data_IF_117267831138
#
_entry.id   IF_117267831138
#
_cell.length_a   1.000
_cell.length_b   1.000
_cell.length_c   1.000
_cell.angle_alpha   90.00
_cell.angle_beta   90.00
_cell.angle_gamma   90.00
#
_symmetry.space_group_name_H-M   'P 1'
#
loop_
_entity.id
_entity.type
_entity.pdbx_description
1 polymer ?
#
# COMPACT_ATOMS: atom_id res chain seq x y z
N UNK A 1 5.16 -12.07 22.12
CA UNK A 1 6.78 -11.33 21.75
C UNK A 1 6.97 -9.87 22.51
N UNK A 2 7.44 -9.65 23.98
CA UNK A 2 7.14 -8.03 24.65
C UNK A 2 7.94 -7.29 23.33
N UNK A 3 7.77 -6.41 22.83
CA UNK A 3 7.75 -5.32 22.13
C UNK A 3 8.45 -4.26 23.48
N UNK A 4 9.76 -3.95 23.30
CA UNK A 4 10.67 -3.51 24.44
C UNK A 4 10.43 -2.07 23.37
N UNK A 5 9.76 -1.28 24.47
CA UNK A 5 9.79 0.07 24.12
C UNK A 5 10.72 0.80 24.62
N UNK A 6 11.81 1.58 23.42
CA UNK A 6 13.56 2.06 22.97
C UNK A 6 13.11 3.64 23.89
N UNK A 7 13.92 3.61 24.51
CA UNK A 7 13.96 4.34 25.76
C UNK A 7 14.40 6.10 25.03
N UNK A 8 14.89 6.02 23.88
CA UNK A 8 15.25 6.97 22.82
C UNK A 8 14.01 7.29 21.61
N UNK A 9 13.25 5.92 21.38
CA UNK A 9 11.98 6.17 20.75
C UNK A 9 11.08 7.20 20.84
N UNK A 10 10.64 8.27 20.24
CA UNK A 10 9.66 8.99 20.06
C UNK A 10 8.07 8.55 19.41
N UNK A 11 7.91 8.94 20.40
CA UNK A 11 6.39 7.86 19.87
C UNK A 11 4.97 9.30 20.14
N UNK A 12 4.19 8.91 19.04
CA UNK A 12 3.27 9.75 18.48
C UNK A 12 1.64 8.59 18.56
N UNK A 13 0.75 9.03 18.91
CA UNK A 13 -0.53 8.47 18.59
C UNK A 13 -0.63 8.35 17.08
N UNK A 14 -1.35 6.61 17.18
CA UNK A 14 -1.53 6.45 15.52
C UNK A 14 -2.66 7.24 14.81
N UNK A 15 -2.78 8.04 13.75
CA UNK A 15 -3.57 8.58 13.08
C UNK A 15 -5.15 7.84 13.30
N UNK A 16 -6.08 8.70 13.02
CA UNK A 16 -7.71 7.88 12.97
C UNK A 16 -8.17 7.59 14.08
N UNK A 17 -7.34 7.56 15.37
CA UNK A 17 -7.89 7.26 16.40
C UNK A 17 -8.79 8.26 17.14
N UNK A 18 -10.09 7.85 17.72
CA UNK A 18 -10.57 8.67 18.78
C UNK A 18 -10.49 8.16 20.19
N UNK A 19 -9.81 8.76 21.31
CA UNK A 19 -9.14 8.70 22.37
C UNK A 19 -10.34 8.76 23.61
N UNK A 20 -10.79 8.41 24.09
CA UNK A 20 -12.06 9.16 24.81
C UNK A 20 -12.22 8.99 26.02
N UNK A 21 -11.12 9.59 27.03
CA UNK A 21 -10.79 8.76 28.35
C UNK A 21 -12.57 9.00 29.19
N UNK A 22 -12.51 7.72 30.27
CA UNK A 22 -13.58 7.86 31.42
C UNK A 22 -12.92 8.39 32.25
N UNK A 23 -12.41 8.85 33.15
CA UNK A 23 -11.54 8.95 34.30
C UNK A 23 -10.21 8.83 34.02
N UNK A 24 -9.39 8.80 35.09
CA UNK A 24 -8.04 9.10 34.95
C UNK A 24 -7.26 7.93 34.56
N UNK A 25 -7.76 6.13 34.95
CA UNK A 25 -7.10 5.43 34.77
C UNK A 25 -7.75 4.51 33.56
N UNK A 26 -8.55 4.85 32.67
CA UNK A 26 -10.00 4.13 31.27
C UNK A 26 -9.72 5.62 30.50
N UNK A 27 -9.63 4.52 29.15
CA UNK A 27 -9.95 5.36 28.13
C UNK A 27 -10.64 4.40 27.02
N UNK A 28 -11.79 5.13 26.09
CA UNK A 28 -12.26 4.38 25.31
C UNK A 28 -11.24 5.02 23.63
N UNK A 29 -11.04 3.50 22.97
CA UNK A 29 -10.18 3.52 21.64
C UNK A 29 -11.09 3.27 20.74
N UNK A 30 -11.49 4.03 19.51
CA UNK A 30 -12.27 3.96 18.41
C UNK A 30 -11.58 4.33 17.40
N UNK A 31 -11.69 3.29 16.54
CA UNK A 31 -11.17 3.14 15.03
C UNK A 31 -12.21 3.86 13.81
N UNK A 32 -12.21 5.46 13.83
CA UNK A 32 -13.27 6.39 13.22
C UNK A 32 -14.32 6.42 14.05
N UNK A 33 -15.73 7.26 13.90
CA UNK A 33 -16.92 7.30 14.41
C UNK A 33 -17.76 6.25 14.15
N UNK A 34 -17.66 5.68 13.31
CA UNK A 34 -18.90 4.33 12.50
C UNK A 34 -17.87 2.82 12.84
N UNK A 35 -17.05 3.03 13.55
CA UNK A 35 -16.23 1.35 14.29
C UNK A 35 -17.34 0.76 15.14
N UNK A 36 -17.16 -0.03 15.23
CA UNK A 36 -18.20 -1.11 15.32
C UNK A 36 -17.92 -1.50 16.85
N UNK A 37 -16.86 -1.52 17.23
CA UNK A 37 -16.45 -1.44 18.39
C UNK A 37 -15.68 -0.66 18.90
N UNK A 38 -15.19 -0.42 20.48
CA UNK A 38 -14.61 0.25 20.76
C UNK A 38 -13.45 -0.75 21.82
N UNK A 39 -12.38 -0.26 21.50
CA UNK A 39 -11.07 -0.87 22.87
C UNK A 39 -10.92 -0.31 24.26
N UNK A 40 -11.23 -0.92 25.22
CA UNK A 40 -10.97 -0.30 26.47
C UNK A 40 -10.06 -0.47 27.07
N UNK A 41 -8.88 0.52 26.88
CA UNK A 41 -7.82 0.53 27.86
C UNK A 41 -8.23 0.57 29.45
N UNK A 42 -8.02 -0.08 30.45
CA UNK A 42 -7.46 0.36 31.91
C UNK A 42 -5.50 0.16 31.74
N UNK A 43 -5.29 1.39 33.42
CA UNK A 43 -4.38 0.93 34.32
C UNK A 43 -5.03 0.20 35.49
N UNK A 44 -5.04 -0.89 35.72
CA UNK A 44 -5.53 -1.30 36.62
C UNK A 44 -4.33 -1.58 37.97
N UNK A 45 -3.43 -0.24 37.91
CA UNK A 45 -2.78 -0.08 39.49
C UNK A 45 -3.06 1.31 39.49
N UNK A 46 -4.26 2.12 39.23
CA UNK A 46 -4.53 3.25 39.46
C UNK A 46 -3.67 3.82 39.40
N UNK A 47 -2.47 4.31 38.65
CA UNK A 47 -1.83 5.60 38.75
C UNK A 47 -2.31 6.76 38.24
N UNK A 48 -3.47 7.08 37.79
CA UNK A 48 -4.55 8.23 37.41
C UNK A 48 -3.48 8.84 36.45
N UNK A 49 -2.93 8.39 35.71
CA UNK A 49 -1.63 9.04 34.51
C UNK A 49 -2.39 8.53 32.96
N UNK A 50 -3.25 7.53 33.00
CA UNK A 50 -3.32 7.24 31.86
C UNK A 50 -3.72 8.50 30.41
N UNK A 51 -4.73 8.73 31.46
CA UNK A 51 -5.79 9.98 30.50
C UNK A 51 -4.89 11.07 30.12
N UNK A 52 -3.97 11.68 30.99
CA UNK A 52 -3.22 12.06 30.82
C UNK A 52 -1.99 12.60 30.06
N UNK A 53 -1.50 11.12 30.16
CA UNK A 53 -0.22 10.41 29.20
C UNK A 53 -0.90 10.58 27.70
N UNK A 54 -2.36 9.87 27.66
CA UNK A 54 -3.00 10.35 26.26
C UNK A 54 -3.06 11.34 25.56
N UNK A 55 -3.54 12.75 26.44
CA UNK A 55 -3.48 14.19 25.90
C UNK A 55 -2.38 14.67 25.39
N UNK A 56 -1.27 13.80 26.51
CA UNK A 56 0.12 14.42 25.91
C UNK A 56 0.78 14.01 24.76
N UNK A 57 0.39 12.79 24.18
CA UNK A 57 1.45 12.06 23.43
C UNK A 57 0.32 12.78 22.09
N UNK A 58 -0.90 13.73 22.37
CA UNK A 58 -0.94 14.70 20.58
C UNK A 58 0.21 15.01 20.61
N UNK A 59 1.48 15.29 21.17
CA UNK A 59 2.43 15.93 20.95
C UNK A 59 3.54 15.08 20.65
N UNK A 60 4.15 14.46 19.67
CA UNK A 60 5.21 13.46 19.77
C UNK A 60 6.02 13.40 20.91
N UNK A 61 6.88 12.58 21.40
CA UNK A 61 7.64 12.63 22.37
C UNK A 61 8.44 11.11 23.14
N UNK A 62 9.56 11.73 23.53
CA UNK A 62 10.40 10.02 24.23
C UNK A 62 9.75 10.04 25.67
N UNK A 63 9.82 8.95 26.06
CA UNK A 63 9.93 8.45 27.47
C UNK A 63 10.25 9.90 28.42
N UNK A 64 11.58 9.54 28.02
CA UNK A 64 11.86 10.74 29.13
C UNK A 64 10.94 12.79 29.37
N UNK A 65 11.00 12.72 27.80
CA UNK A 65 10.01 14.36 27.70
C UNK A 65 8.71 14.05 28.06
N UNK A 66 7.89 12.81 28.09
CA UNK A 66 6.76 12.42 28.24
C UNK A 66 6.48 12.27 29.91
N UNK A 67 7.66 11.78 30.54
CA UNK A 67 7.58 11.69 32.21
C UNK A 67 7.83 13.00 32.75
N UNK A 68 8.57 13.95 31.80
CA UNK A 68 8.46 15.55 32.26
C UNK A 68 7.44 15.88 31.88
N UNK A 69 6.90 16.20 31.03
CA UNK A 69 5.41 16.89 30.54
C UNK A 69 4.21 16.25 31.97
N UNK A 70 4.24 15.23 32.31
CA UNK A 70 3.62 14.48 33.32
C UNK A 70 4.15 14.61 34.69
N UNK A 71 5.26 15.62 34.80
CA UNK A 71 5.85 15.30 36.14
C UNK A 71 5.66 14.07 37.24
N UNK A 72 6.30 13.43 36.16
CA UNK A 72 6.19 11.74 36.79
C UNK A 72 7.58 11.26 36.28
N UNK A 73 7.76 9.51 36.78
CA UNK A 73 9.02 9.24 36.39
C UNK A 73 8.93 7.84 35.11
N UNK A 74 9.67 7.88 34.50
CA UNK A 74 9.67 6.79 33.57
C UNK A 74 9.62 5.01 33.96
N UNK A 75 9.79 5.09 34.77
CA UNK A 75 9.26 3.37 35.84
C UNK A 75 7.80 3.43 36.13
N UNK A 76 6.81 4.67 35.96
CA UNK A 76 5.82 5.06 36.12
C UNK A 76 4.87 5.06 34.85
N UNK A 77 5.25 5.53 33.50
CA UNK A 77 4.73 5.40 32.46
C UNK A 77 5.08 4.45 31.26
N UNK A 78 6.38 3.91 31.45
CA UNK A 78 6.57 2.88 30.76
C UNK A 78 5.77 1.75 30.67
N UNK A 79 5.02 1.06 32.07
CA UNK A 79 4.43 0.03 31.70
C UNK A 79 2.76 -0.04 30.53
N UNK A 80 2.74 1.67 31.25
CA UNK A 80 1.54 2.49 30.10
C UNK A 80 1.65 2.41 28.86
N UNK A 81 2.97 2.81 28.32
CA UNK A 81 3.58 2.95 27.01
C UNK A 81 3.71 1.70 26.28
N UNK A 82 4.06 0.83 26.72
CA UNK A 82 3.74 -0.70 26.47
C UNK A 82 2.73 -1.40 26.21
N UNK A 83 1.68 -1.20 27.16
CA UNK A 83 0.60 -1.71 26.84
C UNK A 83 -0.22 -0.84 25.62
N UNK A 84 -0.08 0.61 25.32
CA UNK A 84 -0.29 1.69 24.21
C UNK A 84 -0.12 1.06 23.10
N UNK A 85 1.58 0.59 22.95
CA UNK A 85 2.21 0.05 21.69
C UNK A 85 1.70 -1.11 21.26
N UNK A 86 1.65 -2.30 22.45
CA UNK A 86 0.57 -3.10 22.16
C UNK A 86 -0.69 -3.75 21.35
N UNK A 87 -1.30 -2.43 22.19
CA UNK A 87 -2.57 -2.51 21.47
C UNK A 87 -2.64 -1.23 20.37
N UNK A 88 -2.00 -1.73 19.69
CA UNK A 88 -1.51 -0.22 18.90
C UNK A 88 -2.43 1.44 18.48
N UNK A 89 -2.45 1.96 19.86
CA UNK A 89 -3.04 3.06 19.88
C UNK A 89 -1.75 3.88 19.81
N UNK A 90 -0.68 3.63 20.15
CA UNK A 90 0.45 4.72 19.87
C UNK A 90 1.38 3.86 19.04
N UNK A 91 2.53 4.09 18.08
CA UNK A 91 3.65 3.80 17.06
C UNK A 91 4.92 4.79 17.61
N UNK A 92 5.80 4.24 17.64
CA UNK A 92 7.42 5.08 17.38
C UNK A 92 6.97 6.06 16.29
N UNK A 93 7.55 6.80 16.39
CA UNK A 93 7.83 8.31 15.22
C UNK A 93 9.47 7.59 14.19
N UNK A 94 8.66 6.66 13.72
CA UNK A 94 9.40 6.22 12.40
C UNK A 94 9.87 7.77 11.50
N UNK A 95 10.75 7.97 10.82
CA UNK A 95 11.05 8.58 9.99
C UNK A 95 10.16 8.12 8.82
N UNK A 96 9.19 8.76 7.68
CA UNK A 96 8.79 7.90 6.73
C UNK A 96 9.99 7.52 6.46
N UNK A 97 9.88 6.32 5.47
CA UNK A 97 11.17 5.48 4.63
C UNK A 97 11.38 6.69 3.88
N UNK A 98 12.14 7.26 3.19
CA UNK A 98 12.11 7.48 1.69
C UNK A 98 12.31 6.52 0.49
N UNK A 99 11.54 6.78 -0.09
CA UNK A 99 11.27 5.54 -1.12
C UNK A 99 11.12 6.04 -2.31
N UNK A 100 12.14 5.63 -3.19
CA UNK A 100 12.42 6.04 -4.69
C UNK A 100 11.21 5.75 -5.54
N UNK A 101 10.49 6.04 -6.67
CA UNK A 101 9.64 5.46 -7.33
C UNK A 101 9.76 5.62 -8.47
N UNK A 102 9.95 4.34 -9.31
CA UNK A 102 9.76 4.68 -11.36
C UNK A 102 8.41 4.51 -11.49
N UNK A 103 8.05 5.43 -12.19
CA UNK A 103 6.57 5.79 -12.53
C UNK A 103 6.23 5.45 -14.21
N UNK A 104 5.96 4.50 -14.92
CA UNK A 104 5.67 4.68 -16.38
C UNK A 104 4.16 4.65 -16.03
N UNK A 105 3.95 6.23 -16.88
CA UNK A 105 2.53 7.25 -16.87
C UNK A 105 2.35 7.53 -18.29
N UNK A 106 0.96 6.89 -18.41
CA UNK A 106 0.25 7.23 -19.42
C UNK A 106 -0.82 8.15 -19.36
N UNK A 107 -1.45 9.40 -19.90
CA UNK A 107 -2.20 10.27 -19.79
C UNK A 107 -2.89 10.48 -18.34
N UNK A 108 -4.20 11.27 -18.26
CA UNK A 108 -4.40 11.38 -16.84
C UNK A 108 -4.39 10.87 -15.85
N UNK A 109 -4.24 9.83 -15.44
CA UNK A 109 -3.89 8.79 -14.65
C UNK A 109 -2.77 8.99 -14.13
N UNK A 110 -1.61 8.78 -15.34
CA UNK A 110 -0.28 8.94 -14.80
C UNK A 110 0.01 10.32 -14.30
N UNK A 111 -0.13 11.17 -15.25
CA UNK A 111 -0.18 12.51 -14.73
C UNK A 111 -0.40 13.00 -13.29
N UNK A 112 -1.99 12.59 -13.04
CA UNK A 112 -1.95 13.09 -11.47
C UNK A 112 -1.48 12.04 -10.31
N UNK A 113 -1.20 10.61 -10.92
CA UNK A 113 -0.78 10.10 -9.92
C UNK A 113 0.74 10.69 -9.55
N UNK A 114 1.30 10.79 -10.77
CA UNK A 114 2.91 11.83 -10.70
C UNK A 114 3.08 13.08 -9.41
N UNK A 115 1.59 14.15 -10.05
CA UNK A 115 1.77 14.79 -9.25
C UNK A 115 1.34 14.79 -7.74
N UNK A 116 0.47 13.81 -7.12
CA UNK A 116 0.13 13.05 -5.98
C UNK A 116 1.51 12.68 -5.58
N UNK A 117 2.25 11.88 -5.85
CA UNK A 117 3.12 11.19 -5.35
C UNK A 117 4.55 12.48 -5.31
N UNK A 118 4.49 13.42 -5.76
CA UNK A 118 5.55 14.11 -6.01
C UNK A 118 4.98 15.30 -4.47
N UNK A 119 3.77 15.50 -4.42
CA UNK A 119 3.75 16.29 -3.10
C UNK A 119 3.26 15.03 -1.70
N UNK A 120 3.56 14.20 -2.06
CA UNK A 120 4.03 13.33 -0.89
C UNK A 120 5.10 13.15 -0.10
N UNK A 121 5.05 13.44 1.43
CA UNK A 121 6.57 13.28 2.41
C UNK A 121 6.86 12.19 2.03
N UNK A 122 8.39 12.08 1.68
CA UNK A 122 9.45 10.88 1.53
C UNK A 122 9.46 10.54 0.47
N UNK A 123 9.08 10.51 -0.60
CA UNK A 123 8.56 9.89 -2.08
C UNK A 123 9.13 11.28 -2.51
N UNK A 124 10.15 10.05 -3.46
CA UNK A 124 10.54 10.57 -5.03
C UNK A 124 10.50 9.86 -5.83
N UNK A 125 10.03 10.80 -7.01
CA UNK A 125 9.25 9.95 -8.19
C UNK A 125 10.29 10.32 -9.63
N UNK A 126 10.63 9.36 -9.98
CA UNK A 126 11.13 9.25 -12.03
C UNK A 126 10.06 9.31 -12.56
N UNK A 127 9.24 9.91 -13.62
CA UNK A 127 8.92 9.34 -14.44
C UNK A 127 9.44 9.42 -15.83
N UNK A 128 8.76 7.84 -16.67
CA UNK A 128 8.77 7.84 -17.86
C UNK A 128 7.86 7.55 -18.65
N UNK A 129 8.10 7.09 -19.66
CA UNK A 129 6.78 6.52 -20.75
C UNK A 129 7.48 4.88 -21.48
N UNK A 130 6.07 4.81 -22.23
CA UNK A 130 5.94 2.92 -22.50
C UNK A 130 7.38 3.04 -23.33
N UNK A 131 7.70 3.88 -24.40
CA UNK A 131 9.26 3.87 -25.38
C UNK A 131 10.39 3.82 -24.40
N UNK A 132 10.64 4.90 -23.42
CA UNK A 132 11.77 4.68 -22.43
C UNK A 132 11.69 3.37 -22.10
N UNK A 133 10.73 2.67 -21.61
CA UNK A 133 10.83 1.09 -20.90
C UNK A 133 11.61 0.36 -22.24
N UNK A 134 10.81 0.57 -23.13
CA UNK A 134 11.40 -0.65 -24.28
C UNK A 134 12.53 -0.56 -24.57
N UNK A 135 12.80 0.39 -24.83
CA UNK A 135 14.17 0.62 -24.98
C UNK A 135 15.46 0.76 -24.67
N UNK A 136 14.94 0.24 -23.32
CA UNK A 136 16.11 0.31 -21.99
C UNK A 136 16.63 1.39 -21.44
N UNK A 137 16.15 2.72 -22.21
CA UNK A 137 16.36 4.15 -21.50
C UNK A 137 16.39 4.10 -20.14
N UNK A 138 15.15 3.42 -19.50
CA UNK A 138 14.42 3.78 -17.77
C UNK A 138 15.39 2.75 -17.20
N UNK A 139 16.37 1.87 -17.76
CA UNK A 139 16.43 0.47 -16.89
C UNK A 139 17.61 0.80 -15.39
N UNK A 140 18.38 2.14 -15.72
CA UNK A 140 19.07 2.97 -14.34
C UNK A 140 18.04 3.26 -13.88
N UNK A 141 17.01 3.98 -13.58
CA UNK A 141 16.01 4.68 -13.09
C UNK A 141 15.27 3.58 -12.45
N UNK A 142 14.98 2.40 -12.83
CA UNK A 142 14.01 1.16 -11.95
C UNK A 142 15.40 0.15 -10.99
N UNK A 143 16.64 0.22 -11.54
CA UNK A 143 17.42 -0.34 -10.85
C UNK A 143 17.86 0.67 -9.73
N UNK A 144 17.45 1.52 -9.41
CA UNK A 144 17.73 2.90 -8.39
C UNK A 144 16.36 2.84 -7.54
N UNK A 145 15.19 2.09 -7.90
CA UNK A 145 14.04 2.56 -7.42
C UNK A 145 13.80 1.05 -6.48
N UNK A 146 12.81 1.41 -5.28
CA UNK A 146 12.40 0.67 -4.26
C UNK A 146 11.08 0.50 -4.77
N UNK A 147 10.34 0.93 -5.65
CA UNK A 147 9.01 0.38 -5.92
C UNK A 147 8.98 0.77 -7.52
N UNK A 148 8.65 0.18 -8.64
CA UNK A 148 8.05 0.17 -9.68
C UNK A 148 6.58 0.85 -10.00
N UNK A 149 5.74 1.54 -10.89
CA UNK A 149 4.60 1.79 -10.85
C UNK A 149 4.12 1.70 -12.34
N UNK A 150 3.00 0.95 -13.03
CA UNK A 150 2.58 2.01 -14.52
C UNK A 150 0.96 1.72 -13.78
N UNK A 151 0.97 3.03 -14.63
CA UNK A 151 -0.18 4.04 -14.41
C UNK A 151 -0.85 4.61 -15.94
N UNK A 152 -1.82 3.81 -16.36
CA UNK A 152 -2.37 4.01 -17.90
C UNK A 152 -3.80 4.69 -17.93
N UNK A 153 -4.52 5.40 -18.64
CA UNK A 153 -5.91 5.47 -19.22
C UNK A 153 -6.42 4.51 -19.58
N UNK A 154 -6.11 3.62 -20.01
CA UNK A 154 -6.44 1.95 -20.50
C UNK A 154 -5.90 0.87 -20.24
N UNK A 155 -6.29 -0.57 -20.55
CA UNK A 155 -5.73 -1.52 -20.00
C UNK A 155 -4.47 -1.95 -21.62
N UNK A 156 -3.43 -2.09 -20.61
CA UNK A 156 -1.92 -1.80 -21.98
C UNK A 156 -1.47 -3.54 -21.79
N UNK A 157 -1.70 -4.26 -22.09
CA UNK A 157 -1.70 -5.60 -22.14
C UNK A 157 0.08 -5.89 -22.32
N UNK A 158 0.70 -5.45 -23.43
CA UNK A 158 2.06 -5.77 -23.72
C UNK A 158 2.96 -4.76 -22.87
N UNK A 159 2.66 -3.57 -22.69
CA UNK A 159 3.47 -2.61 -21.54
C UNK A 159 3.16 -3.36 -20.35
N UNK A 160 2.03 -3.95 -19.86
CA UNK A 160 2.08 -4.54 -18.21
C UNK A 160 2.82 -5.55 -18.14
N UNK A 161 2.86 -6.91 -19.28
CA UNK A 161 3.83 -7.98 -19.59
C UNK A 161 5.37 -7.51 -19.49
N UNK A 162 5.77 -6.75 -20.35
CA UNK A 162 7.31 -6.21 -19.79
C UNK A 162 7.27 -5.57 -18.71
N UNK A 163 6.54 -4.82 -18.19
CA UNK A 163 6.83 -4.26 -16.94
C UNK A 163 6.97 -5.12 -16.01
N UNK A 164 6.20 -6.33 -15.99
CA UNK A 164 5.64 -7.73 -14.68
C UNK A 164 7.37 -8.42 -15.18
N UNK A 165 7.72 -8.66 -16.13
CA UNK A 165 9.43 -9.06 -16.59
C UNK A 165 10.41 -8.53 -16.09
N UNK A 166 10.32 -7.16 -16.11
CA UNK A 166 11.76 -6.39 -15.90
C UNK A 166 11.73 -6.09 -14.33
N UNK A 167 10.51 -5.94 -13.49
CA UNK A 167 10.18 -6.10 -12.72
C UNK A 167 10.79 -7.60 -11.57
N UNK A 168 10.47 -8.65 -12.23
CA UNK A 168 10.88 -10.00 -11.80
C UNK A 168 12.79 -10.00 -12.17
N UNK A 169 13.04 -9.35 -13.22
CA UNK A 169 14.35 -9.32 -13.47
C UNK A 169 15.64 -8.66 -12.70
N UNK A 170 14.49 -7.33 -12.13
CA UNK A 170 15.65 -6.52 -11.02
C UNK A 170 14.70 -6.54 -9.91
N UNK A 171 13.75 -7.90 -9.38
CA UNK A 171 13.66 -7.75 -8.12
C UNK A 171 12.87 -6.96 -7.16
N UNK A 172 12.18 -5.68 -8.29
CA UNK A 172 11.53 -4.75 -7.84
C UNK A 172 10.03 -4.73 -7.54
N UNK A 173 9.34 -4.65 -6.66
CA UNK A 173 7.85 -4.39 -6.31
C UNK A 173 7.53 -3.88 -7.93
N UNK A 174 6.50 -4.28 -8.01
CA UNK A 174 5.39 -3.93 -9.29
C UNK A 174 4.02 -3.44 -8.95
N UNK A 175 3.49 -2.37 -9.25
CA UNK A 175 2.49 -1.83 -8.94
C UNK A 175 1.69 -1.54 -10.03
N UNK A 176 0.28 -2.07 -10.46
CA UNK A 176 -0.32 -1.33 -11.65
C UNK A 176 -1.51 -0.51 -11.31
N UNK A 177 -2.44 0.23 -12.17
CA UNK A 177 -3.44 1.29 -12.02
C UNK A 177 -3.36 1.41 -13.33
N UNK A 178 -4.87 0.86 -13.60
CA UNK A 178 -5.48 1.57 -15.12
C UNK A 178 -6.89 1.89 -14.75
N UNK A 179 -7.36 2.96 -15.67
CA UNK A 179 -8.74 2.86 -15.42
C UNK A 179 -9.40 2.73 -16.59
N UNK A 180 -10.67 1.98 -17.31
CA UNK A 180 -11.03 1.25 -18.56
C UNK A 180 -12.99 1.77 -18.18
N UNK A 181 -12.97 2.38 -19.06
CA UNK A 181 -14.16 3.07 -19.01
C UNK A 181 -14.89 3.41 -17.73
N UNK A 182 -15.75 2.68 -17.32
CA UNK A 182 -16.17 3.01 -16.01
C UNK A 182 -15.43 2.17 -15.04
N UNK A 183 -14.90 1.48 -15.31
CA UNK A 183 -13.97 0.61 -14.30
C UNK A 183 -12.71 1.22 -13.76
N UNK A 184 -12.08 1.32 -12.57
CA UNK A 184 -10.49 1.17 -12.40
C UNK A 184 -10.07 0.23 -11.36
N UNK A 185 -9.10 -0.35 -12.05
CA UNK A 185 -8.68 -1.40 -11.30
C UNK A 185 -6.82 -0.72 -10.79
N UNK A 186 -6.82 -1.19 -9.83
CA UNK A 186 -5.95 -0.85 -9.03
C UNK A 186 -4.77 -2.35 -8.55
N UNK A 187 -3.74 -2.66 -8.41
CA UNK A 187 -3.32 -3.94 -8.34
C UNK A 187 -2.90 -4.90 -10.01
N UNK A 188 -2.42 -5.81 -10.03
CA UNK A 188 -1.76 -5.82 -8.01
C UNK A 188 -0.53 -5.36 -8.08
N UNK A 189 -0.25 -5.61 -6.34
CA UNK A 189 0.99 -5.25 -5.69
C UNK A 189 2.24 -6.25 -6.29
N UNK A 190 2.98 -6.46 -6.81
CA UNK A 190 3.38 -7.77 -6.99
C UNK A 190 5.03 -7.36 -6.08
N UNK A 191 5.26 -8.26 -5.37
CA UNK A 191 6.29 -9.20 -4.87
C UNK A 191 7.18 -10.02 -5.74
N UNK A 192 8.15 -9.73 -6.26
CA UNK A 192 8.83 -10.69 -7.05
C UNK A 192 9.13 -12.11 -6.20
N UNK A 193 8.97 -12.83 -6.50
CA UNK A 193 9.42 -14.53 -5.58
C UNK A 193 8.00 -14.81 -5.03
N UNK A 194 7.88 -14.11 -4.34
CA UNK A 194 6.94 -14.13 -3.45
C UNK A 194 5.41 -14.06 -3.26
N UNK A 195 4.57 -12.84 -4.30
CA UNK A 195 3.27 -12.78 -4.15
C UNK A 195 2.99 -13.11 -6.13
N UNK A 196 1.30 -13.31 -6.59
CA UNK A 196 1.23 -13.56 -7.16
C UNK A 196 1.29 -12.20 -8.19
N UNK A 197 1.77 -12.72 -9.77
CA UNK A 197 2.17 -11.65 -10.67
C UNK A 197 1.20 -11.34 -11.58
N UNK A 198 1.30 -10.18 -12.33
CA UNK A 198 0.63 -10.21 -12.97
C UNK A 198 0.34 -10.89 -14.38
N UNK A 199 0.88 -11.88 -14.76
CA UNK A 199 0.16 -12.93 -15.29
C UNK A 199 -0.57 -13.90 -14.80
N UNK A 200 -0.21 -14.45 -13.21
CA UNK A 200 -1.19 -15.03 -12.36
C UNK A 200 -2.54 -14.36 -12.66
N UNK A 201 -2.87 -13.18 -12.67
CA UNK A 201 -3.68 -12.53 -12.24
C UNK A 201 -4.91 -12.47 -13.51
N UNK A 202 -3.79 -12.08 -14.77
CA UNK A 202 -4.21 -11.52 -16.07
C UNK A 202 -5.11 -13.20 -16.54
N UNK A 203 -4.64 -14.52 -16.33
CA UNK A 203 -5.05 -15.69 -16.49
C UNK A 203 -6.13 -16.08 -15.51
N UNK A 204 -6.29 -15.51 -14.20
CA UNK A 204 -7.52 -15.97 -13.35
C UNK A 204 -8.47 -15.14 -13.99
N UNK A 205 -8.43 -13.74 -14.15
CA UNK A 205 -9.41 -12.98 -14.57
C UNK A 205 -10.07 -13.26 -15.78
N UNK A 206 -9.47 -13.39 -16.38
CA UNK A 206 -9.81 -14.08 -18.09
C UNK A 206 -10.46 -15.44 -17.78
N UNK A 207 -10.08 -16.36 -16.83
CA UNK A 207 -10.74 -17.67 -16.57
C UNK A 207 -12.40 -17.28 -16.07
N UNK A 208 -12.41 -15.98 -15.29
CA UNK A 208 -13.76 -15.31 -14.53
C UNK A 208 -14.62 -15.17 -15.27
N UNK A 209 -14.10 -14.82 -16.74
CA UNK A 209 -15.03 -13.74 -17.57
C UNK A 209 -16.29 -14.42 -17.98
N UNK A 210 -17.17 -14.33 -18.39
CA UNK A 210 -18.48 -14.54 -19.03
C UNK A 210 -18.00 -14.97 -20.63
N UNK A 211 -17.58 -13.33 -20.95
CA UNK A 211 -17.38 -13.43 -22.41
C UNK A 211 -15.92 -13.31 -22.89
N UNK A 212 -15.27 -14.44 -22.18
CA UNK A 212 -14.10 -14.41 -22.31
C UNK A 212 -13.36 -14.69 -24.03
N UNK A 213 -14.15 -14.93 -24.64
CA UNK A 213 -13.83 -15.19 -26.07
C UNK A 213 -13.52 -14.16 -26.91
N UNK A 214 -14.94 -12.95 -26.11
CA UNK A 214 -14.60 -11.59 -27.03
C UNK A 214 -13.63 -10.54 -26.11
N UNK A 215 -13.75 -10.84 -24.85
CA UNK A 215 -12.31 -10.51 -24.12
C UNK A 215 -10.74 -10.56 -24.76
N UNK A 216 -11.06 -11.67 -25.08
CA UNK A 216 -9.85 -12.30 -25.62
C UNK A 216 -9.44 -11.11 -27.09
N UNK A 217 -10.33 -11.05 -27.72
CA UNK A 217 -10.74 -10.69 -29.29
C UNK A 217 -10.13 -9.13 -28.75
N UNK A 218 -11.09 -8.68 -27.76
CA UNK A 218 -10.52 -7.27 -27.31
C UNK A 218 -9.28 -6.97 -27.12
N UNK A 219 -8.61 -7.95 -26.02
CA UNK A 219 -7.13 -7.43 -25.69
C UNK A 219 -6.26 -7.80 -26.78
N UNK A 220 -6.17 -8.88 -27.41
CA UNK A 220 -5.58 -8.91 -28.50
C UNK A 220 -5.29 -7.74 -29.54
N UNK A 221 -6.70 -6.77 -29.90
CA UNK A 221 -7.00 -5.77 -30.31
C UNK A 221 -5.61 -4.58 -29.73
N UNK A 222 -6.30 -4.39 -28.59
CA UNK A 222 -5.79 -3.42 -28.08
C UNK A 222 -4.00 -3.41 -27.57
N UNK A 223 -3.50 -5.03 -27.86
CA UNK A 223 -1.82 -5.13 -27.83
C UNK A 223 -1.80 -5.02 -29.20
N UNK A 224 -2.27 -5.19 -30.01
CA UNK A 224 -1.44 -4.31 -31.68
C UNK A 224 -2.12 -3.03 -31.72
N UNK A 225 -2.93 -2.46 -31.61
CA UNK A 225 -3.10 -1.07 -31.86
C UNK A 225 -3.75 -0.19 -30.28
N UNK A 226 -2.66 -0.10 -29.36
CA UNK A 226 -2.77 0.55 -28.14
C UNK A 226 -3.39 2.02 -28.58
N UNK A 227 -4.74 1.88 -27.65
CA UNK A 227 -5.86 2.91 -28.07
C UNK A 227 -5.61 3.94 -26.82
N UNK A 228 -4.97 5.29 -27.09
CA UNK A 228 -5.26 6.49 -25.83
C UNK A 228 -6.93 6.91 -25.83
N UNK A 229 -7.45 6.72 -24.36
CA UNK A 229 -8.70 7.21 -23.71
C UNK A 229 -8.56 8.09 -22.77
N UNK A 230 -9.19 9.49 -23.08
CA UNK A 230 -9.50 10.69 -22.29
C UNK A 230 -10.32 9.53 -20.92
N UNK A 231 -9.90 9.91 -19.95
CA UNK A 231 -10.13 9.44 -18.53
C UNK A 231 -10.58 10.68 -17.83
N UNK A 232 -12.05 11.27 -17.02
CA UNK A 232 -12.59 12.74 -16.61
C UNK A 232 -11.51 12.28 -15.05
N UNK A 233 -11.46 13.70 -14.66
CA UNK A 233 -10.50 14.52 -13.89
C UNK A 233 -10.57 13.59 -13.00
N UNK A 234 -12.22 13.12 -12.11
CA UNK A 234 -12.25 12.89 -10.77
C UNK A 234 -11.77 11.25 -11.42
N UNK A 235 -11.95 10.34 -11.86
CA UNK A 235 -11.94 9.13 -12.15
C UNK A 235 -10.22 8.52 -12.18
N UNK A 236 -9.62 10.01 -12.88
CA UNK A 236 -7.82 9.92 -12.32
C UNK A 236 -7.36 9.86 -10.93
N UNK A 237 -8.37 10.99 -10.48
CA UNK A 237 -7.98 11.44 -9.25
C UNK A 237 -8.06 10.28 -8.37
N UNK A 238 -9.29 9.50 -8.30
CA UNK A 238 -9.50 8.01 -7.69
C UNK A 238 -8.79 7.16 -7.95
N UNK A 239 -8.57 7.19 -9.42
CA UNK A 239 -7.45 5.77 -9.64
C UNK A 239 -6.37 6.26 -8.76
N UNK A 240 -5.39 7.49 -9.15
CA UNK A 240 -4.24 7.77 -8.31
C UNK A 240 -4.04 7.88 -6.82
N UNK A 241 -5.40 8.07 -5.90
CA UNK A 241 -5.57 8.04 -4.45
C UNK A 241 -5.71 6.88 -3.93
N UNK A 242 -6.17 5.88 -4.98
CA UNK A 242 -6.09 4.30 -4.84
C UNK A 242 -4.62 4.00 -4.81
N UNK A 243 -3.87 4.06 -5.90
CA UNK A 243 -2.99 4.03 -5.55
C UNK A 243 -1.41 4.21 -4.77
N UNK A 244 -1.98 5.93 -4.27
CA UNK A 244 -0.83 6.30 -3.79
C UNK A 244 -1.02 5.96 -1.93
N UNK A 245 -2.41 5.51 -1.70
CA UNK A 245 -3.29 4.61 -0.64
C UNK A 245 -1.62 3.10 -0.31
N UNK A 246 -1.62 2.81 -1.15
CA UNK A 246 -0.55 1.70 -1.01
C UNK A 246 0.77 1.56 -1.26
N UNK A 247 1.55 2.68 -2.01
CA UNK A 247 2.62 3.22 -1.43
C UNK A 247 2.59 3.48 -0.47
N UNK A 248 1.58 4.75 0.55
CA UNK A 248 1.84 5.09 1.91
C UNK A 248 2.35 3.82 2.66
N UNK A 249 0.70 2.70 2.71
CA UNK A 249 1.03 1.20 3.25
C UNK A 249 2.43 0.80 3.16
N UNK A 250 3.13 0.62 2.14
CA UNK A 250 4.46 0.13 1.09
C UNK A 250 5.69 0.65 1.98
N UNK A 251 5.50 1.95 2.44
CA UNK A 251 6.78 2.71 3.33
C UNK A 251 6.21 2.47 5.32
N UNK A 252 5.11 2.10 5.56
CA UNK A 252 5.29 1.79 6.87
C UNK A 252 5.59 0.03 7.00
N UNK A 253 5.61 -0.99 6.05
CA UNK A 253 5.56 -2.40 6.23
C UNK A 253 6.61 -2.47 5.28
N UNK A 254 6.85 -3.91 5.89
CA UNK A 254 7.94 -4.77 4.37
C UNK A 254 6.71 -5.32 3.52
N UNK A 255 6.07 -5.24 3.59
CA UNK A 255 4.85 -6.00 2.35
C UNK A 255 3.67 -5.42 2.85
N UNK A 256 3.16 -4.77 1.66
CA UNK A 256 1.81 -3.83 1.40
C UNK A 256 0.57 -5.01 2.25
N UNK A 257 -0.89 -4.60 2.65
CA UNK A 257 -1.72 -5.23 2.63
C UNK A 257 -2.33 -5.28 1.72
N UNK A 258 -2.08 -4.39 0.33
CA UNK A 258 -2.52 -4.61 -1.05
C UNK A 258 -1.42 -5.65 -2.15
N UNK A 259 -0.66 -6.75 -1.11
CA UNK A 259 -0.58 -7.50 -1.70
C UNK A 259 -1.21 -8.61 -2.15
N UNK A 260 -0.72 -9.07 -3.50
CA UNK A 260 -1.80 -10.40 -4.31
C UNK A 260 -3.25 -9.64 -3.89
N UNK A 261 -3.41 -8.11 -3.78
CA UNK A 261 -5.19 -8.10 -4.15
C UNK A 261 -5.00 -6.61 -5.76
N UNK A 262 -6.19 -7.29 -6.00
CA UNK A 262 -6.89 -6.17 -7.00
C UNK A 262 -7.73 -5.49 -6.38
N UNK A 263 -8.06 -4.42 -6.72
CA UNK A 263 -9.35 -3.14 -6.28
C UNK A 263 -10.05 -3.21 -7.49
N UNK A 264 -11.06 -3.33 -7.78
CA UNK A 264 -11.93 -2.35 -8.78
C UNK A 264 -13.15 -1.65 -8.18
N UNK A 265 -13.20 -0.58 -8.39
CA UNK A 265 -13.68 0.30 -8.69
C UNK A 265 -14.83 0.73 -9.79
N UNK A 266 -16.51 0.28 -9.79
CA UNK A 266 -17.38 0.60 -10.74
C UNK A 266 -17.68 1.79 -10.69
N UNK A 267 -17.44 2.87 -11.24
CA UNK A 267 -17.50 4.72 -11.21
C UNK A 267 -19.29 4.57 -11.27
N UNK A 268 -19.92 4.13 -12.20
CA UNK A 268 -21.29 4.24 -12.55
C UNK A 268 -22.43 3.77 -11.45
N UNK A 269 -21.81 2.43 -10.73
CA UNK A 269 -23.00 1.71 -9.26
C UNK A 269 -22.22 2.41 -7.67
N UNK A 270 -21.20 2.86 -7.70
CA UNK A 270 -20.11 3.10 -6.80
C UNK A 270 -19.96 2.06 -6.14
N UNK A 271 -19.63 0.82 -6.82
CA UNK A 271 -19.10 -0.18 -6.19
C UNK A 271 -17.55 -0.11 -5.96
N UNK A 272 -17.26 -0.83 -4.46
CA UNK A 272 -15.94 -1.01 -4.38
C UNK A 272 -15.99 -2.52 -4.55
N UNK A 273 -14.93 -3.04 -5.19
CA UNK A 273 -14.59 -5.22 -4.88
C UNK A 273 -13.05 -4.85 -4.55
N UNK A 274 -13.08 -5.57 -3.48
CA UNK A 274 -11.49 -6.40 -3.70
C UNK A 274 -11.32 -7.77 -3.59
N UNK A 275 -10.68 -8.04 -4.55
CA UNK A 275 -10.39 -9.83 -4.85
C UNK A 275 -8.70 -10.22 -4.39
N UNK A 276 -8.72 -11.18 -3.70
CA UNK A 276 -7.67 -11.69 -3.52
C UNK A 276 -6.79 -12.67 -4.82
N UNK A 277 -5.80 -12.79 -5.08
CA UNK A 277 -4.82 -13.41 -6.34
C UNK A 277 -4.64 -14.24 -6.10
N UNK A 278 -4.15 -15.61 -6.59
CA UNK A 278 -3.80 -16.81 -6.03
C UNK A 278 -2.19 -16.79 -7.14
N UNK A 279 -1.07 -17.28 -6.62
CA UNK A 279 0.18 -17.29 -7.14
C UNK A 279 -0.14 -19.04 -8.32
N UNK A 280 -0.41 -18.92 -8.87
CA UNK A 280 -0.24 -20.24 -10.36
C UNK A 280 1.04 -21.02 -10.03
N UNK A 281 0.73 -22.27 -10.03
CA UNK A 281 1.25 -23.24 -9.64
C UNK A 281 2.21 -23.33 -10.29
N UNK A 282 2.40 -23.28 -11.84
CA UNK A 282 3.11 -23.09 -13.52
C UNK A 282 3.19 -21.71 -14.05
N UNK A 283 2.97 -20.64 -13.10
CA UNK A 283 3.01 -19.18 -14.15
C UNK A 283 4.19 -19.44 -14.82
N UNK A 284 4.03 -18.83 -16.30
CA UNK A 284 5.38 -18.69 -17.02
C UNK A 284 5.80 -17.58 -16.94
N UNK A 285 5.45 -16.78 -16.31
CA UNK A 285 6.50 -15.49 -15.83
C UNK A 285 6.82 -15.61 -14.51
N UNK A 286 6.50 -15.90 -13.72
CA UNK A 286 7.08 -15.95 -11.93
C UNK A 286 7.62 -17.28 -11.61
N UNK A 287 7.35 -18.24 -12.10
CA UNK A 287 7.24 -19.93 -11.31
C UNK A 287 8.99 -20.13 -11.40
N UNK A 288 9.61 -18.86 -12.20
CA UNK A 288 11.13 -19.36 -12.72
C UNK A 288 12.19 -18.90 -11.23
N UNK A 289 11.35 -17.59 -10.60
CA UNK A 289 11.76 -16.99 -9.56
C UNK A 289 11.48 -17.39 -7.89
N UNK A 290 10.88 -18.25 -7.86
CA UNK A 290 10.12 -18.72 -6.77
C UNK A 290 11.27 -19.83 -5.78
N UNK A 291 11.56 -19.37 -4.91
CA UNK A 291 12.55 -20.32 -4.34
C UNK A 291 12.85 -21.47 -4.24
N UNK A 292 11.65 -22.06 -3.72
CA UNK A 292 11.29 -23.44 -3.65
C UNK A 292 9.66 -24.24 -4.08
N UNK A 293 9.78 -24.15 -5.43
CA UNK A 293 8.37 -25.38 -5.97
C UNK A 293 8.78 -26.70 -6.17
N UNK A 294 8.96 -27.09 -4.83
CA UNK A 294 9.60 -28.48 -4.22
C UNK A 294 8.00 -29.14 -4.58
N UNK A 295 7.54 -29.50 -5.61
CA UNK A 295 6.32 -29.48 -5.57
C UNK A 295 6.81 -31.54 -5.61
N UNK A 296 5.86 -32.63 -4.28
CA UNK A 296 6.30 -33.96 -3.57
C UNK A 296 5.74 -34.52 -4.96
N UNK A 297 5.42 -34.47 -5.92
CA UNK A 297 4.76 -34.75 -7.01
C UNK A 297 5.11 -34.43 -8.44
N UNK A 298 6.40 -33.86 -8.41
CA UNK A 298 7.23 -33.58 -9.77
C UNK A 298 8.38 -34.35 -9.49
#
# INVERSE_FOLDING_TARGET
>A
MSIDVDEEATFQLRSGLYLLPQGDDEIFVRDGSRAAFSKVIRDNQNRRILSKLVQELTIPGTLSELADRLQTTIEHIEPIMQRLVEDEVICPLSEKKECSVALIGEGSVGETLLKLLSDMEGISVTAGDAEALSTGQFDTVLSMSDLFIVATNVLRPVLNHTANEIAHELSIPLRYVFADGPEIQVGPMVYPGETACYTCFEVQDEGARHLRGEFLVFKDNLARYPEDKSVSAPVAAMASAWAALAIEDAQEKTMSRFAERIVRVETNRFEVVSHRILQLPRCPSCSRYRPDLQHAFL
#
